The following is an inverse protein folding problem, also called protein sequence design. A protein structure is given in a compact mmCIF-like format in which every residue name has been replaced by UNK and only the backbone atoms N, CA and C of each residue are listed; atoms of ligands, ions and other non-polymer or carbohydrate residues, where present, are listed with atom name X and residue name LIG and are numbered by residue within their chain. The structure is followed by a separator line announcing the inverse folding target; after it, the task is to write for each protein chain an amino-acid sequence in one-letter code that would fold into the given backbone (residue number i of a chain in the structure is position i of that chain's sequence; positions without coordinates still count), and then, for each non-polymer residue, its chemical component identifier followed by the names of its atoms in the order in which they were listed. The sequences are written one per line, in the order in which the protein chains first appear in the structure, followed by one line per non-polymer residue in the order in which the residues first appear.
data_IF_892364813425
#
_entry.id   IF_892364813425
#
_cell.length_a   1.000
_cell.length_b   1.000
_cell.length_c   1.000
_cell.angle_alpha   90.00
_cell.angle_beta   90.00
_cell.angle_gamma   90.00
#
_symmetry.space_group_name_H-M   'P 1'
#
loop_
_entity.id
_entity.type
_entity.pdbx_description
1 polymer ?
#
# COMPACT_ATOMS: atom_id res chain seq x y z
N UNK A 1 15.39 14.50 -42.87
CA UNK A 1 16.44 13.68 -42.16
C UNK A 1 15.99 13.48 -40.34
N UNK A 2 15.05 12.75 -40.28
CA UNK A 2 15.33 11.86 -39.43
C UNK A 2 15.66 12.06 -38.22
N UNK A 3 15.51 12.67 -37.08
CA UNK A 3 14.70 11.42 -36.18
C UNK A 3 15.68 11.00 -35.10
N UNK A 4 16.20 12.34 -34.07
CA UNK A 4 16.93 11.80 -33.20
C UNK A 4 15.72 11.24 -32.16
N UNK A 5 15.38 9.66 -31.52
CA UNK A 5 14.53 9.73 -31.03
C UNK A 5 15.59 9.81 -29.39
N UNK A 6 14.90 10.41 -28.55
CA UNK A 6 15.04 10.70 -27.31
C UNK A 6 15.10 9.17 -27.28
N UNK A 7 15.77 8.46 -26.25
CA UNK A 7 16.40 7.39 -25.41
C UNK A 7 15.76 6.87 -24.61
N UNK A 8 14.60 6.07 -24.86
CA UNK A 8 13.39 5.34 -24.17
C UNK A 8 14.91 4.69 -22.91
N UNK A 9 14.71 5.90 -21.57
CA UNK A 9 15.16 5.55 -20.18
C UNK A 9 14.78 4.07 -20.03
N UNK A 10 15.65 3.17 -20.03
CA UNK A 10 15.41 1.45 -20.09
C UNK A 10 15.08 1.32 -17.80
N UNK A 11 14.02 1.91 -17.52
CA UNK A 11 13.73 1.90 -16.32
C UNK A 11 12.92 1.20 -16.06
N UNK A 12 12.99 -0.36 -15.55
CA UNK A 12 12.08 -1.10 -15.78
C UNK A 12 10.91 -1.08 -14.52
N UNK A 13 11.39 -0.30 -13.05
CA UNK A 13 10.44 0.22 -12.64
C UNK A 13 9.11 0.94 -12.59
N UNK A 14 9.78 2.14 -13.87
CA UNK A 14 8.65 3.00 -14.78
C UNK A 14 8.08 2.49 -15.49
N UNK A 15 8.23 1.50 -16.50
CA UNK A 15 7.66 0.67 -17.22
C UNK A 15 6.40 -0.62 -16.29
N UNK A 16 6.98 -0.74 -15.31
CA UNK A 16 6.15 -2.20 -14.49
C UNK A 16 4.92 -1.20 -13.98
N UNK A 17 5.65 -0.12 -13.27
CA UNK A 17 4.34 0.76 -13.04
C UNK A 17 3.53 0.92 -13.84
N UNK A 18 3.61 1.54 -15.07
CA UNK A 18 2.83 1.46 -16.01
C UNK A 18 1.96 0.56 -16.57
N UNK A 19 2.33 -0.34 -17.06
CA UNK A 19 1.88 -1.70 -17.11
C UNK A 19 0.56 -1.93 -16.03
N UNK A 20 0.96 -2.32 -14.75
CA UNK A 20 0.21 -1.81 -13.24
C UNK A 20 -1.08 -0.95 -13.55
N UNK A 21 -1.04 0.19 -13.73
CA UNK A 21 -2.07 1.09 -13.86
C UNK A 21 -2.60 1.23 -14.85
N UNK A 22 -1.78 0.73 -15.72
CA UNK A 22 -2.99 0.76 -17.03
C UNK A 22 -3.92 -0.96 -17.18
N UNK A 23 -3.25 -2.15 -16.80
CA UNK A 23 -4.35 -2.89 -16.30
C UNK A 23 -5.46 -3.17 -15.54
N UNK A 24 -5.22 -2.07 -14.32
CA UNK A 24 -6.02 -1.97 -13.60
C UNK A 24 -7.58 -1.50 -13.82
N UNK A 25 -8.75 -1.86 -14.02
CA UNK A 25 -10.02 -1.61 -14.53
C UNK A 25 -10.74 -0.73 -13.22
N UNK A 26 -11.37 0.24 -13.36
CA UNK A 26 -12.05 1.42 -12.14
C UNK A 26 -11.15 2.19 -11.55
N UNK A 27 -11.40 3.07 -10.45
CA UNK A 27 -11.04 4.42 -9.82
C UNK A 27 -9.86 3.84 -9.50
N UNK A 28 -8.98 4.68 -9.61
CA UNK A 28 -7.42 4.92 -8.93
C UNK A 28 -7.06 6.44 -8.37
N UNK A 29 -7.05 6.04 -6.96
CA UNK A 29 -6.65 7.54 -6.03
C UNK A 29 -4.90 7.15 -5.63
N UNK A 30 -3.79 8.31 -6.53
CA UNK A 30 -2.47 8.42 -5.79
C UNK A 30 -2.52 8.84 -4.60
N UNK A 31 -1.59 8.94 -3.77
CA UNK A 31 -1.40 9.32 -2.27
C UNK A 31 -2.62 9.92 -1.33
N UNK A 32 -3.39 9.05 -0.92
CA UNK A 32 -4.36 8.64 -0.03
C UNK A 32 -3.78 9.04 1.47
N UNK A 33 -4.45 9.85 2.21
CA UNK A 33 -4.47 10.10 3.31
C UNK A 33 -4.67 8.87 4.08
N UNK A 34 -4.08 8.09 5.20
CA UNK A 34 -4.98 7.65 5.99
C UNK A 34 -4.55 7.45 7.68
N UNK A 35 -5.32 7.71 8.12
CA UNK A 35 -5.53 7.64 9.80
C UNK A 35 -6.41 6.82 10.66
N UNK A 36 -5.36 6.05 11.07
CA UNK A 36 -6.02 5.15 11.94
C UNK A 36 -5.90 5.45 13.80
N UNK A 37 -7.05 5.60 14.12
CA UNK A 37 -7.19 6.08 16.00
C UNK A 37 -7.13 4.41 16.35
N UNK A 38 -6.46 4.49 17.23
CA UNK A 38 -6.27 3.43 18.03
C UNK A 38 -6.11 3.55 19.50
N UNK A 39 -6.81 3.36 20.37
CA UNK A 39 -6.97 2.96 22.31
C UNK A 39 -5.68 2.40 22.53
N UNK A 40 -5.09 2.80 23.07
CA UNK A 40 -3.67 2.09 23.98
C UNK A 40 -3.56 2.64 25.28
N UNK A 41 -4.00 1.66 26.02
CA UNK A 41 -3.39 1.58 27.96
C UNK A 41 -4.89 2.72 27.97
N UNK A 42 -5.58 3.27 27.66
CA UNK A 42 -7.13 4.21 27.68
C UNK A 42 -6.72 5.43 27.15
N UNK A 43 -5.28 5.60 26.76
CA UNK A 43 -4.98 6.88 25.64
C UNK A 43 -5.52 6.66 23.97
N UNK A 44 -5.99 7.87 23.04
CA UNK A 44 -6.22 7.69 22.13
C UNK A 44 -4.99 8.24 21.10
N UNK A 45 -4.32 7.17 20.77
CA UNK A 45 -3.72 7.29 19.35
C UNK A 45 -3.56 7.22 17.88
N UNK A 46 -3.57 7.98 16.94
CA UNK A 46 -3.93 8.17 15.94
C UNK A 46 -2.48 8.04 15.12
N UNK A 47 -2.38 6.39 14.11
CA UNK A 47 -1.31 6.30 13.30
C UNK A 47 -1.74 7.18 12.24
N UNK A 48 -0.88 7.71 11.44
CA UNK A 48 -0.76 8.50 10.38
C UNK A 48 -0.25 7.62 9.21
N UNK A 49 -0.66 8.01 7.56
CA UNK A 49 0.89 7.48 6.73
C UNK A 49 -0.07 8.23 5.56
N UNK A 50 0.41 7.50 4.37
CA UNK A 50 -0.42 7.66 3.08
C UNK A 50 0.24 6.82 2.00
N UNK A 51 -0.92 6.34 1.72
CA UNK A 51 -1.06 4.89 0.44
C UNK A 51 -0.70 5.99 -0.40
N UNK A 52 0.07 4.98 -1.17
CA UNK A 52 0.70 5.50 -2.82
C UNK A 52 -0.20 5.07 -3.74
N UNK A 53 -1.05 4.12 -3.94
CA UNK A 53 -2.22 3.96 -4.72
C UNK A 53 -3.75 3.09 -4.18
N UNK A 54 -4.72 3.75 -4.04
CA UNK A 54 -5.86 3.09 -3.53
C UNK A 54 -6.65 2.52 -5.06
N UNK A 55 -6.78 1.32 -5.49
CA UNK A 55 -7.19 0.98 -6.52
C UNK A 55 -8.85 0.56 -5.71
N UNK A 56 -9.83 0.89 -6.98
CA UNK A 56 -11.14 0.68 -6.71
C UNK A 56 -12.21 0.35 -7.48
N UNK A 57 -13.23 -0.94 -7.11
CA UNK A 57 -14.12 -1.45 -7.73
C UNK A 57 -14.93 -1.83 -7.06
N UNK A 58 -16.71 -2.32 -7.90
CA UNK A 58 -17.46 -2.18 -7.49
C UNK A 58 -17.59 -3.13 -6.35
N UNK A 59 -16.80 -4.23 -6.00
CA UNK A 59 -16.49 -5.32 -5.42
C UNK A 59 -15.61 -5.27 -4.71
N UNK A 60 -14.43 -4.47 -4.91
CA UNK A 60 -13.40 -4.91 -3.81
C UNK A 60 -12.60 -3.51 -3.98
N UNK A 61 -11.53 -3.46 -2.91
CA UNK A 61 -10.64 -2.51 -3.24
C UNK A 61 -9.20 -2.35 -2.70
N UNK A 62 -8.27 -2.13 -3.50
CA UNK A 62 -6.92 -2.65 -3.11
C UNK A 62 -6.11 -1.88 -2.49
N UNK A 63 -5.44 -2.05 -1.70
CA UNK A 63 -4.41 -1.23 -0.98
C UNK A 63 -2.86 -1.17 -1.73
N UNK A 64 -2.50 -0.48 -2.93
CA UNK A 64 -0.95 -0.45 -3.39
C UNK A 64 0.02 -0.37 -2.95
N UNK A 65 1.29 -0.76 -2.21
CA UNK A 65 1.99 0.31 -1.98
C UNK A 65 3.69 -0.11 -2.89
N UNK A 66 4.20 0.71 -3.02
CA UNK A 66 5.21 0.69 -4.31
C UNK A 66 6.46 0.56 -3.58
N UNK A 67 7.57 -0.65 -4.03
CA UNK A 67 8.47 -0.60 -3.18
C UNK A 67 9.75 -1.15 -4.51
N UNK A 68 10.78 -0.44 -4.70
CA UNK A 68 12.01 -0.09 -5.36
C UNK A 68 12.63 -1.25 -5.22
N UNK A 69 12.74 -1.64 -3.71
CA UNK A 69 13.70 -2.49 -3.29
C UNK A 69 13.71 -3.74 -3.91
N UNK A 70 14.96 -4.41 -3.93
CA UNK A 70 15.65 -5.64 -4.61
C UNK A 70 15.39 -6.67 -4.07
N UNK A 71 14.88 -6.83 -3.06
CA UNK A 71 14.74 -7.83 -1.62
C UNK A 71 13.70 -7.43 -0.80
N UNK A 72 13.24 -8.60 0.13
CA UNK A 72 12.03 -9.05 0.33
C UNK A 72 12.29 -8.58 2.11
N UNK A 73 13.74 -8.47 2.25
CA UNK A 73 13.89 -8.26 3.75
C UNK A 73 13.04 -7.54 4.67
N UNK A 74 12.39 -6.35 4.18
CA UNK A 74 11.80 -5.66 5.04
C UNK A 74 10.21 -5.89 4.96
N UNK A 75 9.92 -6.90 4.25
CA UNK A 75 8.06 -7.24 4.38
C UNK A 75 7.57 -7.15 5.44
N UNK A 76 8.13 -7.38 6.82
CA UNK A 76 7.63 -7.45 7.91
C UNK A 76 7.28 -6.04 8.55
N UNK A 77 8.38 -5.25 8.15
CA UNK A 77 7.94 -3.60 8.25
C UNK A 77 6.79 -3.12 7.09
N UNK A 78 7.47 -3.57 5.78
CA UNK A 78 6.06 -3.11 5.04
C UNK A 78 4.47 -3.73 5.69
N UNK A 79 4.17 -4.82 6.16
CA UNK A 79 3.41 -5.46 6.26
C UNK A 79 2.70 -4.43 7.76
N UNK A 80 3.69 -4.06 8.58
CA UNK A 80 2.84 -3.15 9.72
C UNK A 80 2.64 -2.00 9.17
N UNK A 81 3.12 -0.98 8.06
CA UNK A 81 2.64 -0.02 7.42
C UNK A 81 1.05 -0.25 6.66
N UNK A 82 1.14 -1.02 6.24
CA UNK A 82 0.28 -1.64 5.12
C UNK A 82 -0.94 -2.27 5.80
N UNK A 83 -0.76 -2.76 7.10
CA UNK A 83 -1.96 -3.28 8.01
C UNK A 83 -2.60 -1.64 8.63
N UNK A 84 -2.22 -0.81 8.76
CA UNK A 84 -2.78 0.78 9.12
C UNK A 84 -3.35 0.94 8.14
N UNK A 85 -3.43 0.89 6.65
CA UNK A 85 -3.82 1.20 5.94
C UNK A 85 -4.96 0.69 5.58
N UNK A 86 -4.98 -0.79 5.29
CA UNK A 86 -5.88 -1.70 5.14
C UNK A 86 -6.99 -1.35 6.18
N UNK A 87 -6.71 -1.19 7.48
CA UNK A 87 -7.96 -0.58 8.72
C UNK A 87 -9.05 0.18 8.47
N UNK A 88 -8.18 1.32 7.66
CA UNK A 88 -8.87 2.50 7.63
C UNK A 88 -9.58 2.31 6.41
N UNK A 89 -9.02 1.70 5.35
CA UNK A 89 -9.88 1.84 4.27
C UNK A 89 -10.99 0.38 4.52
N UNK A 90 -10.66 -0.87 5.00
CA UNK A 90 -11.87 -1.16 5.30
C UNK A 90 -13.00 -0.58 6.44
N UNK A 91 -12.61 0.07 7.20
CA UNK A 91 -13.84 0.94 7.76
C UNK A 91 -14.54 1.95 6.82
N UNK A 92 -13.61 2.85 5.80
CA UNK A 92 -14.26 3.44 4.85
C UNK A 92 -15.11 2.48 3.70
N UNK A 93 -15.04 1.45 3.47
CA UNK A 93 -15.42 0.53 2.32
C UNK A 93 -15.96 -0.92 3.27
N UNK A 94 -17.03 -0.76 4.25
CA UNK A 94 -17.47 -2.03 5.10
C UNK A 94 -18.43 -2.92 4.27
N UNK A 95 -18.95 -2.70 3.10
CA UNK A 95 -19.61 -3.76 2.25
C UNK A 95 -18.71 -3.85 0.91
N UNK A 96 -16.95 -3.78 1.17
CA UNK A 96 -16.16 -4.26 -0.20
C UNK A 96 -15.22 -4.95 0.55
N UNK A 97 -14.32 -6.20 -0.14
CA UNK A 97 -13.40 -6.68 0.25
C UNK A 97 -12.25 -5.90 0.02
N UNK A 98 -11.22 -5.88 1.19
CA UNK A 98 -10.17 -5.53 1.20
C UNK A 98 -9.09 -6.29 1.25
N UNK A 99 -8.28 -5.85 -0.13
CA UNK A 99 -6.45 -6.24 0.27
C UNK A 99 -5.75 -5.46 0.36
N UNK A 100 -4.68 -5.66 0.83
CA UNK A 100 -3.02 -5.13 0.99
C UNK A 100 -2.37 -5.42 0.34
N UNK A 101 -1.31 -4.73 -0.50
CA UNK A 101 -0.45 -5.60 -1.78
C UNK A 101 0.87 -4.80 -1.51
N UNK A 102 2.03 -5.02 -2.11
CA UNK A 102 3.45 -4.60 -2.05
C UNK A 102 3.33 -4.79 -3.64
N UNK A 103 3.92 -3.40 -4.39
CA UNK A 103 4.32 -3.97 -5.85
C UNK A 103 5.79 -3.52 -5.79
N UNK A 104 6.41 -4.86 -5.99
CA UNK A 104 7.88 -4.60 -6.08
C UNK A 104 8.01 -4.25 -7.79
N UNK A 105 8.31 -2.85 -7.74
CA UNK A 105 8.42 -2.27 -9.27
C UNK A 105 9.64 -2.50 -10.07
N UNK A 106 10.81 -2.90 -9.18
CA UNK A 106 11.58 -4.00 -10.21
C UNK A 106 11.12 -5.23 -11.39
N UNK A 107 10.48 -6.03 -10.44
CA UNK A 107 9.96 -7.26 -10.99
C UNK A 107 8.64 -6.93 -11.41
N UNK A 108 7.52 -6.31 -11.27
CA UNK A 108 6.19 -6.28 -11.60
C UNK A 108 5.45 -6.96 -10.67
N UNK A 109 6.41 -7.49 -9.71
CA UNK A 109 5.16 -8.58 -8.93
C UNK A 109 4.53 -7.94 -7.73
N UNK A 110 3.29 -8.45 -7.61
CA UNK A 110 2.21 -8.13 -6.53
C UNK A 110 2.57 -9.57 -5.69
N UNK A 111 2.78 -8.88 -4.36
CA UNK A 111 2.60 -10.13 -2.78
C UNK A 111 1.48 -8.96 -2.02
N UNK A 112 0.56 -9.60 -1.65
CA UNK A 112 -0.62 -9.86 -0.78
C UNK A 112 0.11 -10.07 0.26
N UNK A 113 -0.25 -9.00 1.49
CA UNK A 113 0.11 -9.67 2.78
C UNK A 113 -1.10 -9.59 3.80
N UNK A 114 -1.10 -10.50 4.44
CA UNK A 114 -1.73 -10.91 5.48
C UNK A 114 -1.83 -9.40 6.56
N UNK A 115 -2.89 -8.98 6.99
CA UNK A 115 -2.96 -7.81 7.77
C UNK A 115 -2.68 -7.98 9.12
N UNK A 116 -2.16 -7.44 9.93
CA UNK A 116 -2.16 -7.43 11.23
C UNK A 116 -3.61 -7.23 11.98
N UNK A 117 -3.86 -7.28 12.89
CA UNK A 117 -5.23 -7.25 13.62
C UNK A 117 -4.85 -5.86 14.67
N UNK A 118 -5.64 -5.01 14.47
CA UNK A 118 -6.05 -3.74 15.60
C UNK A 118 -5.37 -4.18 16.86
N UNK A 119 -5.91 -5.46 17.37
CA UNK A 119 -4.87 -5.99 18.51
C UNK A 119 -3.29 -5.93 18.38
N UNK A 120 -3.00 -6.89 17.14
CA UNK A 120 -1.53 -6.49 17.21
C UNK A 120 -0.59 -5.07 16.78
N UNK A 121 -1.29 -4.46 16.44
CA UNK A 121 -1.29 -2.93 16.04
C UNK A 121 -1.12 -2.39 17.07
N UNK A 122 -1.80 -2.50 18.82
CA UNK A 122 -2.14 -2.06 19.29
C UNK A 122 -0.89 -2.02 20.42
N UNK A 123 -0.30 -3.65 20.31
CA UNK A 123 0.31 -4.14 21.37
C UNK A 123 2.15 -3.66 20.60
N UNK A 124 2.34 -3.15 19.48
CA UNK A 124 3.40 -2.77 18.91
C UNK A 124 3.09 -1.25 19.10
N UNK A 125 2.15 -0.28 19.23
CA UNK A 125 2.23 1.01 19.69
C UNK A 125 2.65 0.93 20.98
N UNK A 126 2.17 0.14 21.86
CA UNK A 126 2.89 -0.11 23.45
C UNK A 126 4.19 -0.52 23.44
N UNK A 127 4.99 -1.11 22.66
CA UNK A 127 6.17 -1.27 22.78
C UNK A 127 7.01 -0.27 21.93
N UNK A 128 6.88 0.50 21.39
CA UNK A 128 7.12 1.07 20.60
C UNK A 128 7.32 2.79 21.71
N UNK A 129 6.63 3.06 22.90
CA UNK A 129 6.13 3.76 23.47
C UNK A 129 6.94 3.25 25.31
N UNK A 130 7.57 2.22 25.27
CA UNK A 130 8.10 1.89 26.15
C UNK A 130 9.53 1.70 26.57
#
# INVERSE_FOLDING_TARGET
MLDEAAGADDNPDKENVKRLLDSLEGEKKAEVDAFLPLTVDDEEVTIGGIIDLLHITSDCVEVIDYKTDRTTHAEDEYRKQLSIYYHVVADRYPDRSVSALIFYTDEGDRREINPLSRSELREMVKAHDA
#
